data_IF_803291526811
#
_entry.id   IF_803291526811
#
_cell.length_a   1.000
_cell.length_b   1.000
_cell.length_c   1.000
_cell.angle_alpha   90.00
_cell.angle_beta   90.00
_cell.angle_gamma   90.00
#
_symmetry.space_group_name_H-M   'P 1'
#
loop_
_entity.id
_entity.type
_entity.pdbx_description
1 polymer ?
#
# COMPACT_ATOMS: atom_id res chain seq x y z
N UNK A 1 -13.51 6.94 13.83
CA UNK A 1 -14.89 6.27 12.99
C UNK A 1 -13.85 5.16 12.33
N UNK A 2 -14.14 3.99 12.46
CA UNK A 2 -13.42 2.94 11.36
C UNK A 2 -13.46 3.51 9.76
N UNK A 3 -12.15 2.74 9.31
CA UNK A 3 -12.59 2.91 7.60
C UNK A 3 -12.97 1.37 7.24
N UNK A 4 -13.16 0.66 7.72
CA UNK A 4 -13.44 -0.63 7.13
C UNK A 4 -14.78 -1.08 6.67
N UNK A 5 -14.96 -1.53 5.75
CA UNK A 5 -16.17 -1.32 4.89
C UNK A 5 -16.61 -0.21 3.88
N UNK A 6 -15.65 1.26 4.24
CA UNK A 6 -16.19 2.18 3.46
C UNK A 6 -15.27 2.15 1.95
N UNK A 7 -15.68 2.76 1.02
CA UNK A 7 -14.90 3.13 -0.17
C UNK A 7 -14.07 4.20 -0.12
N UNK A 8 -13.36 4.41 -1.32
CA UNK A 8 -11.71 4.97 -1.14
C UNK A 8 -12.40 6.42 -1.57
N UNK A 9 -12.10 7.72 -1.43
CA UNK A 9 -12.59 8.64 -1.38
C UNK A 9 -11.79 9.12 -3.10
N UNK A 10 -12.49 9.69 -4.57
CA UNK A 10 -12.14 9.46 -5.41
C UNK A 10 -10.66 10.43 -5.36
N UNK A 11 -9.67 10.16 -5.86
CA UNK A 11 -8.48 11.17 -6.01
C UNK A 11 -7.75 10.65 -7.17
N UNK A 12 -6.96 11.67 -8.04
CA UNK A 12 -5.69 11.78 -8.94
C UNK A 12 -4.04 11.88 -8.30
N UNK A 13 -3.04 11.35 -8.46
CA UNK A 13 -1.82 11.96 -8.33
C UNK A 13 -1.01 11.20 -8.57
N UNK A 14 0.38 12.25 -8.73
CA UNK A 14 2.00 11.81 -9.75
C UNK A 14 2.07 10.82 -8.98
N UNK A 15 2.67 9.87 -9.73
CA UNK A 15 3.53 9.24 -8.99
C UNK A 15 5.16 8.27 -9.86
N UNK A 16 5.46 8.18 -9.34
CA UNK A 16 7.18 7.49 -9.97
C UNK A 16 6.85 5.63 -10.19
N UNK A 17 7.21 5.23 -11.30
CA UNK A 17 7.22 3.82 -11.70
C UNK A 17 8.36 3.25 -11.80
N UNK A 18 8.88 2.45 -11.25
CA UNK A 18 10.39 1.81 -11.64
C UNK A 18 10.55 1.52 -12.99
N UNK A 19 11.21 1.68 -14.05
CA UNK A 19 11.24 1.06 -15.11
C UNK A 19 10.17 1.52 -16.49
N UNK A 20 9.50 2.80 -15.93
CA UNK A 20 8.97 3.63 -16.60
C UNK A 20 9.94 4.88 -17.08
N UNK A 21 10.07 5.15 -18.40
CA UNK A 21 10.83 6.10 -18.77
C UNK A 21 10.06 7.96 -18.23
N UNK A 22 8.73 7.99 -18.14
CA UNK A 22 7.98 8.88 -17.77
C UNK A 22 7.43 9.19 -16.55
N UNK A 23 7.11 10.06 -15.77
CA UNK A 23 5.81 9.99 -14.53
C UNK A 23 4.66 9.66 -14.89
N UNK A 24 3.94 9.45 -14.35
CA UNK A 24 2.83 8.49 -14.23
C UNK A 24 2.01 9.54 -13.43
N UNK A 25 0.68 9.70 -13.77
CA UNK A 25 -0.69 9.67 -12.89
C UNK A 25 -1.60 8.40 -12.50
N UNK A 26 -1.67 8.77 -11.69
CA UNK A 26 -2.48 7.63 -10.86
C UNK A 26 -3.80 7.82 -10.04
N UNK A 27 -5.20 7.32 -10.43
CA UNK A 27 -6.38 7.52 -10.02
C UNK A 27 -6.95 6.57 -10.04
N UNK A 28 -8.32 6.60 -8.94
CA UNK A 28 -9.03 5.63 -8.46
C UNK A 28 -9.85 4.78 -9.46
N UNK A 29 -9.90 5.58 -10.84
CA UNK A 29 -10.36 4.73 -11.99
C UNK A 29 -8.82 3.77 -12.52
N UNK A 30 -8.05 4.06 -12.17
CA UNK A 30 -6.96 2.80 -12.40
C UNK A 30 -6.68 1.50 -11.69
N UNK A 31 -7.09 1.94 -10.38
CA UNK A 31 -7.89 0.60 -9.55
C UNK A 31 -8.78 -0.14 -9.34
N UNK A 32 -9.66 0.31 -10.60
CA UNK A 32 -11.26 -0.14 -10.64
C UNK A 32 -11.39 -2.02 -11.13
N UNK A 33 -11.84 -2.73 -10.57
CA UNK A 33 -11.52 -4.01 -11.03
C UNK A 33 -10.44 -4.70 -10.53
N UNK A 34 -9.72 -4.47 -9.60
CA UNK A 34 -8.39 -4.75 -9.19
C UNK A 34 -8.31 -4.94 -7.32
N UNK A 35 -7.72 -5.60 -7.15
CA UNK A 35 -7.11 -5.48 -5.77
C UNK A 35 -6.09 -4.57 -5.83
N UNK A 36 -5.97 -3.69 -4.75
CA UNK A 36 -5.08 -2.61 -4.32
C UNK A 36 -4.62 -2.67 -2.89
N UNK A 37 -3.47 -2.68 -2.91
CA UNK A 37 -2.60 -2.00 -1.28
C UNK A 37 -2.27 -0.98 -1.08
N UNK A 38 -2.74 -0.20 -0.57
CA UNK A 38 -2.02 1.66 -0.35
C UNK A 38 -1.57 1.44 0.76
N UNK A 39 0.45 1.61 0.56
CA UNK A 39 1.56 1.36 1.83
C UNK A 39 1.53 2.23 1.96
N UNK A 40 1.35 3.29 2.88
CA UNK A 40 1.75 4.70 3.70
C UNK A 40 3.04 4.53 4.60
N UNK A 41 3.20 5.08 4.39
CA UNK A 41 4.75 5.69 4.84
C UNK A 41 5.17 7.44 5.46
N UNK A 42 6.02 7.28 6.12
CA UNK A 42 6.34 9.00 6.66
C UNK A 42 7.06 9.48 5.75
N UNK A 43 7.84 8.98 5.37
CA UNK A 43 9.05 9.96 4.22
C UNK A 43 10.09 9.13 3.51
N UNK A 44 10.55 9.63 2.55
CA UNK A 44 11.60 9.42 1.78
C UNK A 44 12.76 9.43 2.46
N UNK A 45 14.10 9.14 2.40
CA UNK A 45 15.37 8.85 3.41
C UNK A 45 15.28 8.81 4.55
N UNK A 46 15.16 7.97 4.98
CA UNK A 46 14.59 7.61 6.60
C UNK A 46 14.93 6.49 7.22
N UNK A 47 14.86 5.90 8.08
CA UNK A 47 15.47 4.44 8.53
C UNK A 47 14.71 3.56 8.50
N UNK A 48 13.31 3.22 8.75
CA UNK A 48 12.65 2.05 9.15
C UNK A 48 11.72 1.90 7.43
N UNK A 49 11.44 3.12 7.16
CA UNK A 49 10.71 3.18 5.70
C UNK A 49 11.74 2.29 5.20
N UNK A 50 13.12 2.07 4.47
CA UNK A 50 13.30 1.40 3.60
C UNK A 50 13.41 0.20 3.62
N UNK A 51 13.78 -0.36 5.29
CA UNK A 51 13.41 -2.04 5.31
C UNK A 51 11.94 -2.10 5.27
N UNK A 52 10.94 -1.96 5.23
CA UNK A 52 9.55 -2.42 5.26
C UNK A 52 9.00 -2.10 3.23
N UNK A 53 9.27 -0.87 2.86
CA UNK A 53 9.86 -0.90 1.02
C UNK A 53 10.50 -2.14 0.45
N UNK A 54 11.77 -2.50 1.34
CA UNK A 54 12.68 -3.66 0.53
C UNK A 54 11.48 -4.78 1.10
N UNK A 55 11.36 -5.39 2.09
CA UNK A 55 10.66 -6.36 2.71
C UNK A 55 9.07 -6.46 1.86
N UNK A 56 8.37 -5.60 1.52
CA UNK A 56 7.55 -5.59 0.29
C UNK A 56 7.63 -5.71 -1.08
N UNK A 57 8.83 -5.48 -1.31
CA UNK A 57 9.23 -5.37 -2.63
C UNK A 57 9.71 -7.12 -3.35
N UNK A 58 9.88 -7.99 -2.09
CA UNK A 58 10.66 -9.25 -1.84
C UNK A 58 9.09 -9.68 -2.43
N UNK A 59 7.94 -9.28 -1.78
CA UNK A 59 7.09 -10.26 -1.95
C UNK A 59 6.11 -9.58 -3.01
N UNK A 60 6.87 -8.79 -3.89
CA UNK A 60 6.23 -8.02 -5.20
C UNK A 60 5.29 -8.74 -6.04
N UNK A 61 6.24 -10.26 -6.71
CA UNK A 61 5.84 -11.26 -7.74
C UNK A 61 4.40 -11.80 -7.07
N UNK A 62 4.54 -12.40 -5.66
CA UNK A 62 3.60 -12.77 -5.28
C UNK A 62 2.27 -12.26 -5.12
N UNK A 63 2.41 -11.07 -4.76
CA UNK A 63 1.18 -10.39 -4.84
C UNK A 63 0.92 -9.65 -6.72
N UNK A 64 1.28 -9.68 -7.31
CA UNK A 64 1.59 -9.62 -8.61
C UNK A 64 0.13 -10.94 -8.90
N UNK A 65 0.91 -12.25 -8.74
CA UNK A 65 0.14 -13.65 -8.53
C UNK A 65 -1.01 -13.65 -8.32
N UNK A 66 -1.40 -12.94 -7.19
CA UNK A 66 -2.56 -12.72 -6.76
C UNK A 66 -3.08 -11.77 -7.43
N UNK A 67 -3.38 -10.77 -8.87
CA UNK A 67 -3.57 -10.08 -9.24
C UNK A 67 -4.00 -8.93 -8.65
N UNK A 68 -3.13 -8.65 -7.31
CA UNK A 68 -2.62 -7.10 -6.68
C UNK A 68 -1.81 -6.11 -7.02
N UNK A 69 -2.38 -4.83 -6.96
CA UNK A 69 -1.37 -3.70 -7.02
C UNK A 69 -1.10 -3.05 -6.12
N UNK A 70 0.51 -3.08 -5.77
CA UNK A 70 0.84 -2.34 -4.55
C UNK A 70 1.37 -0.58 -4.82
N UNK A 71 1.09 -0.13 -4.12
CA UNK A 71 1.28 1.47 -4.34
C UNK A 71 1.97 1.80 -2.77
N UNK A 72 2.97 2.02 -2.82
CA UNK A 72 3.52 3.18 -1.67
C UNK A 72 3.55 4.47 -1.88
N UNK A 73 2.75 5.14 -0.20
CA UNK A 73 2.67 6.25 0.13
C UNK A 73 3.19 7.00 0.23
N UNK A 74 4.02 8.21 -0.07
CA UNK A 74 4.02 9.42 1.00
C UNK A 74 3.95 10.55 0.58
N UNK A 75 4.27 11.49 1.46
CA UNK A 75 3.88 13.34 1.20
C UNK A 75 5.03 13.67 0.73
N UNK A 76 5.83 12.96 0.32
CA UNK A 76 7.20 13.53 -0.50
C UNK A 76 7.03 13.50 -2.16
N UNK A 77 7.24 14.34 -2.96
CA UNK A 77 7.23 14.21 -4.72
C UNK A 77 7.95 13.16 -4.89
N UNK A 78 6.86 12.53 -6.22
CA UNK A 78 7.38 11.66 -7.41
C UNK A 78 8.72 11.82 -8.13
N UNK A 79 9.42 13.06 -7.66
CA UNK A 79 10.56 13.46 -8.18
C UNK A 79 11.81 12.83 -7.07
N UNK A 80 11.21 13.00 -5.41
CA UNK A 80 12.32 12.24 -4.38
C UNK A 80 12.07 11.15 -4.24
N UNK A 81 10.43 10.32 -4.85
CA UNK A 81 10.50 9.08 -5.09
C UNK A 81 11.41 8.38 -5.98
N UNK A 82 11.47 8.97 -6.96
CA UNK A 82 12.71 8.78 -8.54
C UNK A 82 14.14 8.42 -7.81
N UNK A 83 14.69 9.94 -6.69
CA UNK A 83 15.74 10.17 -6.72
C UNK A 83 16.17 9.07 -5.51
N UNK A 84 15.39 8.93 -4.52
CA UNK A 84 15.65 8.14 -3.67
C UNK A 84 15.96 6.66 -3.77
N UNK A 85 15.03 5.77 -4.77
CA UNK A 85 14.89 4.64 -5.45
C UNK A 85 16.00 4.37 -6.15
N UNK A 86 16.80 5.04 -6.75
CA UNK A 86 17.95 5.23 -8.02
C UNK A 86 19.05 5.43 -6.90
N UNK A 87 19.26 5.86 -5.84
CA UNK A 87 20.41 6.22 -5.13
C UNK A 87 20.68 5.66 -3.78
N UNK A 88 19.66 4.36 -3.53
CA UNK A 88 19.76 4.08 -2.47
C UNK A 88 19.73 2.69 -2.85
N UNK A 89 20.87 1.75 -2.51
CA UNK A 89 20.96 0.31 -2.60
C UNK A 89 19.63 -0.50 -1.53
N UNK A 90 19.44 -0.19 -0.71
CA UNK A 90 18.23 -0.67 0.11
C UNK A 90 16.83 -0.65 -0.74
N UNK A 91 16.62 -0.17 -1.47
CA UNK A 91 14.96 -0.10 -2.32
C UNK A 91 15.40 -0.29 -3.79
N UNK A 92 16.78 -0.69 -4.07
CA UNK A 92 16.92 -0.32 -5.74
C UNK A 92 16.13 -1.34 -6.32
N UNK A 93 15.81 -2.64 -5.81
CA UNK A 93 14.58 -3.79 -5.87
C UNK A 93 13.52 -2.98 -5.90
N UNK A 94 12.64 -2.12 -5.92
CA UNK A 94 11.13 -1.44 -5.93
C UNK A 94 10.72 -1.78 -7.08
N UNK A 95 9.81 -2.07 -7.20
CA UNK A 95 9.30 -2.18 -8.95
C UNK A 95 7.54 -1.83 -8.92
N UNK A 96 7.28 -1.84 -7.62
CA UNK A 96 5.80 -1.30 -7.73
C UNK A 96 5.43 0.08 -7.53
N UNK A 97 4.50 0.71 -7.81
CA UNK A 97 4.24 1.86 -8.18
C UNK A 97 4.20 3.18 -6.64
N UNK A 98 5.40 3.96 -6.90
CA UNK A 98 5.16 5.30 -5.97
C UNK A 98 4.15 6.12 -5.85
N UNK A 99 3.67 6.60 -5.24
CA UNK A 99 2.30 7.49 -5.35
C UNK A 99 2.99 8.88 -4.75
N UNK A 100 2.80 9.79 -4.55
CA UNK A 100 3.17 11.57 -4.48
C UNK A 100 2.17 11.61 -3.96
N UNK A 101 1.85 11.97 -2.37
CA UNK A 101 0.62 12.79 -1.95
C UNK A 101 1.31 13.93 -1.47
N UNK A 102 1.88 14.54 -2.34
CA UNK A 102 2.38 16.15 -2.00
C UNK A 102 1.54 17.07 -1.53
N UNK A 103 0.28 16.75 -2.31
CA UNK A 103 -0.75 17.79 -1.93
C UNK A 103 -2.18 17.09 -0.64
N UNK A 104 -1.45 16.51 -0.02
CA UNK A 104 -2.03 15.17 1.42
C UNK A 104 -3.66 14.67 0.90
N UNK A 105 -3.75 14.19 -0.09
CA UNK A 105 -5.05 14.16 -0.85
C UNK A 105 -5.72 12.37 -0.07
N UNK A 106 -4.60 11.48 -0.35
CA UNK A 106 -5.00 10.47 0.05
C UNK A 106 -4.20 10.31 1.64
N UNK A 107 -3.76 10.92 2.88
CA UNK A 107 -3.48 10.92 3.62
C UNK A 107 -4.32 11.55 4.56
N UNK A 108 -4.72 12.38 4.14
CA UNK A 108 -6.51 12.65 4.45
C UNK A 108 -7.28 12.21 4.28
N UNK A 109 -7.55 11.38 2.97
CA UNK A 109 -8.98 10.38 3.13
C UNK A 109 -8.37 8.98 3.66
N UNK A 110 -7.83 8.49 3.79
CA UNK A 110 -7.34 7.58 4.36
C UNK A 110 -7.51 7.64 5.97
N UNK A 111 -7.36 9.06 6.70
CA UNK A 111 -7.32 9.55 7.62
C UNK A 111 -5.85 8.89 8.53
N UNK A 112 -4.61 9.04 7.53
CA UNK A 112 -3.42 8.83 8.17
C UNK A 112 -2.27 10.04 8.38
N UNK A 113 -2.67 11.08 7.86
CA UNK A 113 -2.37 12.76 7.75
C UNK A 113 -2.05 12.93 9.06
N UNK A 114 -0.60 13.27 9.65
CA UNK A 114 0.11 13.97 10.91
C UNK A 114 0.23 15.32 10.42
N UNK A 115 -1.04 16.32 10.82
CA UNK A 115 -1.17 17.58 10.55
C UNK A 115 0.09 18.44 10.90
N UNK A 116 0.31 18.37 12.12
CA UNK A 116 1.50 19.10 12.48
C UNK A 116 2.89 18.58 12.02
N UNK A 117 2.74 17.60 11.34
CA UNK A 117 4.26 16.91 10.62
C UNK A 117 4.14 17.17 8.96
N UNK A 118 2.87 17.52 8.42
CA UNK A 118 2.92 17.21 7.04
C UNK A 118 2.93 15.48 6.62
N UNK A 119 3.27 14.95 7.26
CA UNK A 119 3.47 13.46 6.88
C UNK A 119 2.46 12.06 7.35
N UNK A 120 2.55 11.24 6.55
CA UNK A 120 1.53 9.68 6.39
C UNK A 120 2.30 8.96 8.01
N UNK A 121 1.26 8.67 8.55
CA UNK A 121 1.39 7.55 9.21
C UNK A 121 1.97 6.27 8.41
N UNK A 122 2.14 5.68 9.29
CA UNK A 122 2.90 4.02 9.46
C UNK A 122 1.72 3.49 9.08
N UNK A 123 0.37 3.29 8.10
CA UNK A 123 -0.60 2.77 7.71
C UNK A 123 -0.40 1.64 6.11
N UNK A 124 -1.12 0.31 6.69
CA UNK A 124 -1.01 -0.31 5.13
C UNK A 124 -3.06 -0.53 5.20
N UNK A 125 -3.43 0.00 4.00
CA UNK A 125 -4.88 -0.38 3.60
C UNK A 125 -5.04 -1.65 2.33
N UNK A 126 -6.13 -2.87 2.43
CA UNK A 126 -5.85 -3.50 1.19
C UNK A 126 -7.66 -3.07 1.01
N UNK A 127 -7.30 -2.95 -0.18
CA UNK A 127 -8.71 -2.54 -0.96
C UNK A 127 -9.53 -3.21 -1.86
N UNK A 128 -10.68 -3.91 -2.30
CA UNK A 128 -11.15 -4.40 -3.11
C UNK A 128 -11.21 -4.21 -4.12
N UNK A 129 -11.64 -4.89 -5.65
CA UNK A 129 -12.31 -4.25 -6.49
C UNK A 129 -13.13 -3.03 -6.44
N UNK A 130 -13.85 -3.01 -5.95
CA UNK A 130 -15.01 -2.43 -5.82
C UNK A 130 -14.73 -1.10 -4.95
N UNK A 131 -13.37 -0.67 -4.77
CA UNK A 131 -12.75 0.22 -3.87
C UNK A 131 -12.96 0.34 -1.96
N UNK A 132 -13.62 -0.69 -2.00
CA UNK A 132 -13.97 -0.77 -0.31
C UNK A 132 -12.79 -1.22 0.34
N UNK A 133 -12.48 -0.55 1.28
CA UNK A 133 -11.47 -1.01 2.33
C UNK A 133 -12.04 -2.43 2.96
N UNK A 134 -10.90 -3.59 3.13
CA UNK A 134 -11.73 -4.46 3.64
C UNK A 134 -10.59 -5.17 4.92
N UNK A 135 -9.14 -4.36 5.00
CA UNK A 135 -8.59 -4.55 6.18
C UNK A 135 -7.49 -3.23 6.16
N UNK A 136 -7.56 -2.85 7.59
CA UNK A 136 -5.99 -2.54 7.58
C UNK A 136 -5.42 -2.21 8.83
N UNK A 137 -3.73 -1.56 9.01
CA UNK A 137 -3.40 -1.79 9.88
C UNK A 137 -2.89 -0.38 10.08
N UNK A 138 -2.19 0.16 11.24
CA UNK A 138 -1.53 1.38 11.66
C UNK A 138 -0.61 1.23 12.53
N UNK A 139 0.28 1.48 12.71
CA UNK A 139 1.56 1.22 13.85
C UNK A 139 2.13 2.57 14.01
N UNK A 140 2.51 2.32 15.33
CA UNK A 140 3.23 3.93 15.72
C UNK A 140 4.84 4.10 14.90
N UNK A 141 5.46 5.01 14.60
CA UNK A 141 6.71 5.69 13.82
C UNK A 141 7.55 4.58 14.20
N UNK A 142 8.00 4.05 15.31
CA UNK A 142 9.03 3.12 15.27
C UNK A 142 8.94 1.71 14.84
N UNK A 143 7.91 1.35 14.50
CA UNK A 143 7.16 -0.23 14.25
C UNK A 143 7.14 -0.38 12.94
N UNK A 144 8.18 -1.21 12.70
CA UNK A 144 7.82 -1.60 11.07
C UNK A 144 7.03 -3.34 10.65
N UNK A 145 6.58 -2.63 9.86
CA UNK A 145 5.14 -3.86 9.05
C UNK A 145 5.64 -4.96 8.32
N UNK A 146 5.17 -6.35 8.73
CA UNK A 146 5.51 -7.26 7.65
C UNK A 146 5.07 -7.54 6.57
N UNK A 147 5.46 -7.84 5.77
CA UNK A 147 4.77 -7.92 4.31
C UNK A 147 3.94 -9.38 4.04
N UNK A 148 4.98 -10.59 5.00
CA UNK A 148 4.45 -11.91 4.93
C UNK A 148 2.65 -11.73 5.40
N UNK A 149 2.92 -11.15 7.10
CA UNK A 149 1.48 -10.65 7.47
C UNK A 149 0.47 -9.76 6.29
N UNK A 150 0.93 -9.16 5.64
CA UNK A 150 0.34 -8.42 4.72
C UNK A 150 -0.56 -9.43 3.73
N UNK A 151 0.65 -9.70 3.27
CA UNK A 151 -0.15 -11.07 1.75
C UNK A 151 -0.34 -12.03 2.60
N UNK A 152 -0.60 -12.41 3.82
CA UNK A 152 -1.17 -13.74 4.17
C UNK A 152 -2.95 -12.79 4.85
N UNK A 153 -2.82 -11.48 4.75
CA UNK A 153 -4.26 -10.90 5.08
C UNK A 153 -5.04 -10.50 3.93
N UNK A 154 -4.62 -10.20 2.72
CA UNK A 154 -4.65 -10.01 0.91
C UNK A 154 -5.31 -11.65 0.99
N UNK A 155 -4.37 -12.79 0.80
CA UNK A 155 -4.87 -13.68 0.61
C UNK A 155 -6.61 -14.07 1.07
N UNK A 156 -6.86 -13.75 2.37
CA UNK A 156 -7.77 -13.77 3.57
C UNK A 156 -9.01 -13.41 3.12
N UNK A 157 -8.45 -11.57 2.43
CA UNK A 157 -9.56 -10.77 2.18
C UNK A 157 -9.90 -11.22 0.88
N UNK A 158 -9.44 -11.93 -0.27
CA UNK A 158 -9.67 -11.98 -1.51
C UNK A 158 -10.46 -13.55 -1.34
N UNK A 159 -10.11 -14.48 0.07
CA UNK A 159 -11.08 -15.74 -0.18
C UNK A 159 -12.32 -15.61 0.65
N UNK A 160 -12.68 -14.46 1.67
CA UNK A 160 -14.20 -14.13 2.33
C UNK A 160 -14.90 -13.51 0.93
N UNK A 161 -14.16 -12.49 -0.25
CA UNK A 161 -15.13 -11.99 -1.10
C UNK A 161 -15.21 -12.63 -2.06
N UNK A 162 -14.93 -13.78 -2.39
CA UNK A 162 -14.83 -14.78 -3.57
C UNK A 162 -15.95 -15.45 -2.77
N UNK A 163 -15.84 -16.22 -1.52
CA UNK A 163 -16.89 -17.08 -0.63
C UNK A 163 -17.50 -16.42 0.48
N UNK A 164 -18.40 -15.44 0.15
CA UNK A 164 -19.01 -14.46 1.01
C UNK A 164 -19.58 -15.24 2.39
N UNK A 165 -20.10 -16.51 2.11
CA UNK A 165 -20.48 -17.57 3.52
C UNK A 165 -19.95 -18.18 4.13
N UNK A 166 -18.35 -17.69 3.56
CA UNK A 166 -17.12 -18.77 4.73
C UNK A 166 -16.23 -18.05 5.27
N UNK A 167 -15.04 -18.01 6.42
CA UNK A 167 -15.06 -17.41 7.32
C UNK A 167 -13.51 -17.67 7.21
N UNK A 168 -12.67 -16.95 7.18
CA UNK A 168 -11.05 -17.04 7.57
C UNK A 168 -10.61 -16.94 9.12
N UNK A 169 -10.26 -18.05 9.93
CA UNK A 169 -9.96 -17.88 11.20
C UNK A 169 -8.87 -17.73 11.32
N UNK A 170 -8.50 -17.03 12.77
CA UNK A 170 -6.98 -17.01 13.05
C UNK A 170 -5.38 -17.54 12.04
N UNK A 171 -4.69 -17.16 11.87
CA UNK A 171 -3.91 -17.83 11.10
C UNK A 171 -4.01 -18.54 10.22
N UNK A 172 -5.12 -17.75 9.60
CA UNK A 172 -5.25 -18.79 8.11
C UNK A 172 -4.54 -18.86 6.52
N UNK A 173 -3.86 -20.06 6.19
CA UNK A 173 -2.93 -19.49 4.89
C UNK A 173 -3.44 -20.06 3.87
N UNK A 174 -4.30 -20.92 4.01
CA UNK A 174 -5.37 -21.59 2.76
C UNK A 174 -6.48 -22.91 3.46
N UNK A 175 -7.23 -23.62 2.77
CA UNK A 175 -7.72 -24.38 2.68
C UNK A 175 -7.91 -25.22 3.57
N UNK A 176 -6.70 -25.76 3.43
CA UNK A 176 -5.67 -26.99 3.75
C UNK A 176 -5.46 -26.84 5.40
N UNK A 177 -5.68 -25.86 5.97
CA UNK A 177 -5.17 -25.26 7.69
C UNK A 177 -6.73 -24.83 8.89
N UNK A 178 -7.87 -26.01 8.00
CA UNK A 178 -9.29 -26.09 8.64
C UNK A 178 -9.20 -26.60 9.63
#
# INVERSE_FOLDING_TARGET
MSLINKTIVPFSVDAYKPGEKDFISVSDKDIEGKWSVFFFYPADFTFVCPTELADLADYHEEFEKLGVEIFSVSTDSHWTHKAWQQSSDAIANIRYTMLSDDQFHLSTNFKVLRESEGRANRATFIVDPKGVIQAYEMTSEGIGRDAGELFRKVKAAQYVYNNPDEVCPAKWLSLIHI
#
